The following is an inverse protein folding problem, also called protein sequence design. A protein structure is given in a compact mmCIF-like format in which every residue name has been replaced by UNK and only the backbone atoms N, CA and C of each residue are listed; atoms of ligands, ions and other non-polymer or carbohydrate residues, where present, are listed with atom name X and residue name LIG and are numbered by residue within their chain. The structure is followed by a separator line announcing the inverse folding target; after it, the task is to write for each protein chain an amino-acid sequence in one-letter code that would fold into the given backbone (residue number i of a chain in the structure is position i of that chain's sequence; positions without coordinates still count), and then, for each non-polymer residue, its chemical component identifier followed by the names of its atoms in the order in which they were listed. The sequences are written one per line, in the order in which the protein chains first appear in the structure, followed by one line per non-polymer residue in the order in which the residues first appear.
data_IF_649602256818
#
_entry.id   IF_649602256818
#
_cell.length_a   1.000
_cell.length_b   1.000
_cell.length_c   1.000
_cell.angle_alpha   90.00
_cell.angle_beta   90.00
_cell.angle_gamma   90.00
#
_symmetry.space_group_name_H-M   'P 1'
#
loop_
_entity.id
_entity.type
_entity.pdbx_description
1 polymer ?
#
# COMPACT_ATOMS: atom_id res chain seq x y z
N UNK A 1 -22.32 6.65 23.70
CA UNK A 1 -24.47 7.12 22.34
C UNK A 1 -23.92 7.42 20.71
N UNK A 2 -25.24 7.05 20.15
CA UNK A 2 -24.65 7.78 18.32
C UNK A 2 -24.75 8.75 18.76
N UNK A 3 -23.76 9.56 17.99
CA UNK A 3 -23.84 11.01 17.82
C UNK A 3 -22.92 11.98 18.66
N UNK A 4 -21.70 11.46 19.38
CA UNK A 4 -21.05 11.88 20.20
C UNK A 4 -19.59 11.27 19.64
N UNK A 5 -19.37 12.86 18.79
CA UNK A 5 -17.95 12.60 18.05
C UNK A 5 -17.17 13.43 18.77
N UNK A 6 -15.79 13.28 18.76
CA UNK A 6 -14.82 14.20 19.26
C UNK A 6 -15.17 15.68 19.06
N UNK A 7 -14.97 15.87 18.14
CA UNK A 7 -15.55 17.38 16.98
C UNK A 7 -16.68 18.27 17.85
N UNK A 8 -17.30 17.29 18.28
CA UNK A 8 -18.53 17.68 18.58
C UNK A 8 -19.09 18.11 20.09
N UNK A 9 -17.76 17.14 21.00
CA UNK A 9 -18.37 17.05 22.67
C UNK A 9 -17.11 17.88 22.82
N UNK A 10 -15.68 17.62 22.35
CA UNK A 10 -14.38 18.06 22.49
C UNK A 10 -14.19 19.24 22.09
N UNK A 11 -14.47 19.54 21.04
CA UNK A 11 -13.97 20.96 20.05
C UNK A 11 -14.93 22.17 20.53
N UNK A 12 -15.77 22.01 20.93
CA UNK A 12 -16.45 23.66 21.71
C UNK A 12 -15.25 23.86 23.20
N UNK A 13 -15.44 22.49 23.54
CA UNK A 13 -14.68 22.73 25.20
C UNK A 13 -13.21 23.10 24.67
N UNK A 14 -12.57 22.93 23.82
CA UNK A 14 -11.11 23.07 23.64
C UNK A 14 -10.84 24.44 22.78
N UNK A 15 -11.92 25.19 22.04
CA UNK A 15 -12.35 26.43 21.91
C UNK A 15 -12.16 27.25 22.76
N UNK A 16 -13.87 26.70 23.68
CA UNK A 16 -13.58 27.87 24.83
C UNK A 16 -12.05 27.78 25.82
N UNK A 17 -11.72 26.68 26.08
CA UNK A 17 -9.85 26.87 26.63
C UNK A 17 -9.27 28.04 26.33
N UNK A 18 -9.35 27.74 24.59
CA UNK A 18 -8.10 28.66 23.42
C UNK A 18 -8.93 30.36 24.05
N UNK A 19 -10.07 30.27 23.88
CA UNK A 19 -10.62 31.79 23.98
C UNK A 19 -10.16 32.66 25.58
N UNK A 20 -9.87 31.16 26.14
CA UNK A 20 -9.73 32.22 27.82
C UNK A 20 -8.30 32.16 27.99
N UNK A 21 -7.38 31.84 27.21
CA UNK A 21 -5.77 31.77 26.75
C UNK A 21 -5.68 32.81 26.43
N UNK A 22 -4.81 34.13 26.81
CA UNK A 22 -3.93 35.11 26.34
C UNK A 22 -3.32 34.78 25.05
N UNK A 23 -4.25 34.72 24.05
CA UNK A 23 -2.73 34.55 22.93
C UNK A 23 -2.14 35.61 21.82
N UNK A 24 -1.81 36.37 23.01
CA UNK A 24 -0.39 37.66 22.45
C UNK A 24 0.02 37.12 21.42
N UNK A 25 0.68 35.45 21.02
CA UNK A 25 1.77 35.54 19.75
C UNK A 25 1.40 34.55 18.90
N UNK A 26 2.02 34.46 18.14
CA UNK A 26 2.06 33.66 17.08
C UNK A 26 2.80 32.39 17.72
N UNK A 27 2.60 31.34 17.08
CA UNK A 27 4.27 30.09 17.45
C UNK A 27 5.68 30.95 16.62
N UNK A 28 6.48 31.01 17.28
CA UNK A 28 7.69 31.13 16.80
C UNK A 28 7.70 30.03 16.02
N UNK A 29 8.42 30.57 14.54
CA UNK A 29 9.52 29.15 14.34
C UNK A 29 10.29 29.00 15.19
N UNK A 30 10.52 27.70 15.03
CA UNK A 30 11.85 26.88 15.70
C UNK A 30 13.19 27.77 15.01
N UNK A 31 14.36 27.74 15.92
CA UNK A 31 15.48 28.91 16.15
C UNK A 31 15.69 27.40 14.26
N UNK A 32 16.55 28.53 13.70
CA UNK A 32 17.12 28.27 12.19
C UNK A 32 17.86 27.52 12.17
N UNK A 33 19.01 26.78 13.17
CA UNK A 33 19.99 26.34 13.73
C UNK A 33 19.54 24.43 13.46
N UNK A 34 18.21 24.13 13.45
CA UNK A 34 17.89 22.97 13.32
C UNK A 34 17.15 22.48 12.25
N UNK A 35 16.59 23.31 10.91
CA UNK A 35 16.29 23.14 9.96
C UNK A 35 17.49 23.32 8.16
N UNK A 36 16.79 22.57 7.89
CA UNK A 36 17.83 22.52 6.43
C UNK A 36 17.30 22.63 4.99
N UNK A 37 17.84 23.27 4.41
CA UNK A 37 16.91 22.71 2.98
C UNK A 37 16.99 21.60 2.58
N UNK A 38 16.03 20.73 2.02
CA UNK A 38 15.62 19.63 1.69
C UNK A 38 14.75 19.72 0.45
N UNK A 39 15.18 18.90 -0.87
CA UNK A 39 14.31 18.90 -1.98
C UNK A 39 13.62 17.55 -1.92
N UNK A 40 12.01 17.44 -1.62
CA UNK A 40 11.21 17.41 -1.35
C UNK A 40 10.62 16.57 -2.60
N UNK A 41 10.05 15.08 -2.73
CA UNK A 41 9.61 14.25 -4.03
C UNK A 41 8.05 15.38 -4.06
N UNK A 42 7.47 15.81 -5.05
CA UNK A 42 6.45 16.59 -5.07
C UNK A 42 4.91 15.29 -4.70
N UNK A 43 5.19 14.61 -5.36
CA UNK A 43 4.02 13.37 -5.68
C UNK A 43 4.03 12.55 -4.24
N UNK A 44 5.05 12.22 -3.48
CA UNK A 44 4.44 11.70 -2.41
C UNK A 44 5.14 11.75 -0.81
N UNK A 45 5.64 13.04 -1.22
CA UNK A 45 6.28 13.58 0.12
C UNK A 45 7.59 13.12 0.93
N UNK A 46 8.48 12.10 0.38
CA UNK A 46 9.45 12.19 0.55
C UNK A 46 10.39 12.56 -0.11
N UNK A 47 11.82 12.30 0.84
CA UNK A 47 12.79 13.37 0.25
C UNK A 47 12.97 12.68 -1.52
N UNK A 48 13.73 13.80 -2.09
CA UNK A 48 13.98 13.21 -3.28
C UNK A 48 14.76 12.15 -3.82
N UNK A 49 14.05 11.34 -4.91
CA UNK A 49 14.81 10.01 -5.20
C UNK A 49 15.76 10.38 -6.16
N UNK A 50 15.90 9.77 -6.82
CA UNK A 50 17.09 9.75 -8.00
C UNK A 50 15.93 9.96 -9.30
N UNK A 51 14.81 9.37 -9.33
CA UNK A 51 13.99 8.82 -10.59
C UNK A 51 12.79 10.30 -10.19
N UNK A 52 12.86 11.11 -9.14
CA UNK A 52 12.07 12.16 -9.07
C UNK A 52 12.07 13.21 -10.30
N UNK A 53 11.14 13.94 -10.94
CA UNK A 53 11.05 14.68 -11.81
C UNK A 53 10.73 16.00 -11.12
N UNK A 54 9.64 15.78 -10.46
CA UNK A 54 9.14 17.15 -9.98
C UNK A 54 9.55 17.10 -8.56
N UNK A 55 10.23 18.04 -7.52
CA UNK A 55 10.51 18.72 -6.60
C UNK A 55 10.15 19.79 -6.41
N UNK A 56 9.62 19.99 -4.52
CA UNK A 56 10.11 21.08 -4.07
C UNK A 56 11.15 21.44 -3.43
N UNK A 57 11.71 22.20 -2.94
CA UNK A 57 12.61 22.85 -2.05
C UNK A 57 12.06 23.39 -0.74
N UNK A 58 12.08 22.68 0.31
CA UNK A 58 11.22 22.30 1.62
C UNK A 58 12.56 22.76 2.90
N UNK A 59 12.22 24.05 3.66
CA UNK A 59 12.70 23.63 4.95
C UNK A 59 12.72 22.86 5.91
N UNK A 60 13.33 21.92 6.34
CA UNK A 60 12.95 20.43 7.19
C UNK A 60 13.78 20.50 8.32
N UNK A 61 13.12 19.87 9.52
CA UNK A 61 14.18 19.79 10.60
C UNK A 61 15.22 18.46 10.27
N UNK A 62 16.02 18.79 10.44
CA UNK A 62 17.49 17.58 10.35
C UNK A 62 17.28 16.59 10.61
N UNK A 63 16.49 16.29 11.78
CA UNK A 63 15.99 14.96 11.35
C UNK A 63 15.12 14.17 10.69
N UNK A 64 14.58 15.64 9.64
CA UNK A 64 13.79 14.51 8.47
C UNK A 64 15.08 14.05 7.45
N UNK A 65 16.22 14.05 7.13
CA UNK A 65 17.03 13.53 6.48
C UNK A 65 17.55 11.95 5.96
N UNK A 66 16.75 11.49 8.13
CA UNK A 66 17.02 10.00 8.12
C UNK A 66 15.73 9.28 7.76
N UNK A 67 14.73 10.12 6.98
CA UNK A 67 13.67 9.46 6.15
C UNK A 67 14.16 8.93 4.69
N UNK A 68 13.28 7.72 4.67
CA UNK A 68 14.24 7.49 2.87
C UNK A 68 13.97 8.31 2.17
N UNK A 69 14.63 8.04 0.63
CA UNK A 69 14.11 8.69 -0.63
C UNK A 69 13.20 8.17 -1.23
N UNK A 70 13.10 9.17 -2.04
CA UNK A 70 11.54 8.84 -2.46
C UNK A 70 11.59 7.15 -3.69
N UNK A 71 10.84 5.83 -2.55
CA UNK A 71 10.92 4.61 -3.42
C UNK A 71 9.88 4.36 -4.71
N UNK A 72 8.96 5.47 -4.93
CA UNK A 72 7.72 5.50 -5.75
C UNK A 72 8.41 5.68 -7.65
N UNK A 73 9.33 6.46 -7.42
CA UNK A 73 9.66 7.25 -9.04
C UNK A 73 10.11 6.44 -9.87
N UNK A 74 10.03 5.09 -10.63
CA UNK A 74 10.79 4.23 -11.06
C UNK A 74 11.27 3.80 -12.61
N UNK A 75 12.16 3.57 -13.86
CA UNK A 75 12.28 3.81 -14.97
C UNK A 75 11.77 2.41 -15.06
N UNK A 76 10.13 2.68 -15.80
CA UNK A 76 9.97 1.31 -16.67
C UNK A 76 10.67 1.16 -17.93
N UNK A 77 10.49 0.22 -18.99
CA UNK A 77 10.51 -0.01 -20.15
C UNK A 77 9.35 -0.27 -20.85
N UNK A 78 8.68 0.61 -21.43
CA UNK A 78 7.58 0.54 -22.00
C UNK A 78 7.27 1.22 -24.18
N UNK A 79 6.40 0.15 -24.38
CA UNK A 79 6.24 -0.16 -25.92
C UNK A 79 6.01 1.46 -26.55
N UNK A 80 6.82 1.39 -27.85
CA UNK A 80 6.29 3.02 -28.47
C UNK A 80 4.55 3.45 -27.99
N UNK A 81 3.87 2.66 -28.49
CA UNK A 81 2.68 2.58 -28.49
C UNK A 81 1.61 2.66 -27.03
N UNK A 82 2.74 2.55 -25.74
CA UNK A 82 2.52 2.70 -24.53
C UNK A 82 1.43 1.83 -23.57
N UNK A 83 1.58 0.62 -24.74
CA UNK A 83 0.66 -0.18 -24.34
C UNK A 83 0.98 -1.17 -23.11
N UNK A 84 2.11 -1.81 -23.68
CA UNK A 84 2.82 -2.88 -22.78
C UNK A 84 4.30 -2.06 -21.93
N UNK A 85 4.42 -2.86 -21.25
CA UNK A 85 5.47 -2.89 -20.41
C UNK A 85 6.49 -3.91 -20.64
N UNK A 86 7.98 -3.80 -20.44
CA UNK A 86 9.00 -5.19 -20.78
C UNK A 86 9.71 -4.75 -19.73
N UNK A 87 10.22 -6.13 -19.26
CA UNK A 87 11.21 -6.20 -18.13
C UNK A 87 12.70 -6.00 -18.83
N UNK A 88 12.93 -5.96 -19.79
CA UNK A 88 14.16 -5.14 -19.96
C UNK A 88 13.95 -4.55 -21.69
N UNK A 89 15.00 -3.36 -21.67
CA UNK A 89 14.87 -2.10 -23.23
C UNK A 89 15.03 -3.57 -23.94
N UNK A 90 14.35 -3.62 -25.09
CA UNK A 90 14.48 -3.89 -26.55
C UNK A 90 13.96 -2.99 -27.65
N UNK A 91 14.52 -3.57 -28.58
CA UNK A 91 13.91 -2.73 -29.97
C UNK A 91 12.24 -2.63 -30.26
N UNK A 92 12.11 -1.17 -30.19
CA UNK A 92 10.32 -0.45 -30.19
C UNK A 92 9.95 -0.27 -28.90
N UNK A 93 10.96 -0.07 -27.69
CA UNK A 93 10.46 0.09 -26.55
C UNK A 93 11.22 1.25 -26.11
N UNK A 94 10.93 2.46 -25.05
CA UNK A 94 11.28 3.44 -24.54
C UNK A 94 11.45 3.26 -23.46
N UNK A 95 12.62 4.10 -22.91
CA UNK A 95 12.44 4.16 -20.37
C UNK A 95 11.57 5.36 -20.61
N UNK A 96 10.98 5.31 -19.57
CA UNK A 96 9.92 6.41 -19.34
C UNK A 96 9.67 6.29 -17.69
N UNK A 97 10.55 7.06 -16.90
CA UNK A 97 10.14 7.50 -15.42
C UNK A 97 8.48 7.74 -14.90
N UNK A 98 8.19 7.12 -14.31
CA UNK A 98 6.49 6.65 -13.64
C UNK A 98 6.55 6.92 -12.15
N UNK A 99 5.63 7.69 -11.68
CA UNK A 99 5.25 6.91 -10.65
C UNK A 99 4.17 5.83 -10.52
N UNK A 100 4.94 5.04 -9.27
CA UNK A 100 4.53 3.89 -9.01
C UNK A 100 4.18 3.20 -8.00
N UNK A 101 2.61 2.92 -7.57
CA UNK A 101 2.55 3.26 -5.75
C UNK A 101 2.54 1.58 -5.67
N UNK A 102 2.81 0.74 -4.68
CA UNK A 102 2.20 -0.54 -4.30
C UNK A 102 0.78 -0.57 -4.44
N UNK A 103 0.34 -1.79 -4.82
CA UNK A 103 -1.19 -2.24 -4.98
C UNK A 103 -2.16 -1.98 -3.76
N UNK A 104 -1.95 -1.80 -2.68
CA UNK A 104 -2.33 -1.62 -1.66
C UNK A 104 -2.94 0.13 -1.96
N UNK A 105 -1.70 0.65 -2.01
CA UNK A 105 -2.02 2.42 -2.02
C UNK A 105 -2.04 2.86 -2.95
N UNK A 106 -2.15 1.93 -4.16
CA UNK A 106 -2.47 2.36 -5.33
C UNK A 106 -4.00 2.54 -5.63
N UNK A 107 -4.73 1.14 -5.22
CA UNK A 107 -6.34 0.88 -4.94
C UNK A 107 -7.15 2.38 -4.41
N UNK A 108 -6.40 3.19 -3.08
CA UNK A 108 -7.18 4.31 -2.82
C UNK A 108 -6.70 5.61 -3.20
N UNK A 109 -5.19 5.54 -4.11
CA UNK A 109 -5.00 6.81 -4.33
C UNK A 109 -5.77 7.06 -5.60
N UNK A 110 -5.70 6.03 -6.70
CA UNK A 110 -6.29 6.27 -7.88
C UNK A 110 -8.26 7.19 -7.86
N UNK A 111 -8.38 6.37 -6.44
CA UNK A 111 -9.92 7.31 -5.63
C UNK A 111 -9.87 8.54 -5.91
N UNK A 112 -8.87 9.26 -5.32
CA UNK A 112 -8.62 10.66 -5.54
C UNK A 112 -8.41 11.40 -6.60
N UNK A 113 -7.20 10.89 -7.30
CA UNK A 113 -6.22 11.26 -8.03
C UNK A 113 -6.44 10.71 -9.71
N UNK A 114 -7.02 10.58 -10.74
CA UNK A 114 -8.00 10.01 -11.83
C UNK A 114 -6.86 10.74 -12.65
N UNK A 115 -6.03 11.13 -12.35
CA UNK A 115 -4.69 11.34 -13.14
C UNK A 115 -3.36 10.51 -13.34
N UNK A 116 -3.71 9.84 -12.04
CA UNK A 116 -2.54 8.52 -12.02
C UNK A 116 -2.62 7.99 -13.23
N UNK A 117 -1.58 7.47 -13.65
CA UNK A 117 -0.86 6.76 -14.73
C UNK A 117 -0.73 4.89 -14.43
N UNK A 118 -1.43 3.76 -14.07
CA UNK A 118 -1.05 2.54 -13.65
C UNK A 118 -0.09 2.45 -14.31
N UNK A 119 0.54 1.14 -14.19
CA UNK A 119 1.81 1.03 -14.98
C UNK A 119 1.17 -0.25 -15.40
N UNK A 120 1.63 -0.30 -17.03
CA UNK A 120 1.04 -0.84 -17.99
C UNK A 120 0.80 -2.43 -17.95
N UNK A 121 0.62 -3.34 -18.36
CA UNK A 121 0.74 -4.96 -18.27
C UNK A 121 1.90 -5.39 -19.22
N UNK A 122 2.45 -6.43 -18.88
CA UNK A 122 3.69 -6.62 -19.34
C UNK A 122 2.97 -7.51 -20.69
N UNK A 123 3.98 -7.16 -21.40
CA UNK A 123 3.83 -7.60 -23.14
C UNK A 123 3.35 -9.08 -22.62
N UNK A 124 2.28 -9.76 -23.71
CA UNK A 124 2.46 -10.95 -24.07
C UNK A 124 3.61 -11.56 -24.14
N UNK A 125 4.64 -12.89 -23.48
CA UNK A 125 5.20 -13.92 -23.48
C UNK A 125 6.52 -13.26 -23.31
N UNK A 126 6.28 -11.92 -22.28
CA UNK A 126 7.44 -11.55 -21.39
C UNK A 126 7.92 -12.36 -20.23
N UNK A 127 8.91 -12.42 -19.89
CA UNK A 127 9.33 -12.88 -18.13
C UNK A 127 8.72 -11.98 -17.06
N UNK A 128 7.75 -13.11 -16.54
CA UNK A 128 7.53 -12.41 -15.03
C UNK A 128 7.97 -11.87 -14.12
N UNK A 129 9.59 -11.75 -14.54
CA UNK A 129 10.88 -11.46 -13.98
C UNK A 129 10.81 -10.62 -12.36
N UNK A 130 11.49 -10.72 -11.82
CA UNK A 130 11.53 -10.14 -9.72
C UNK A 130 11.86 -8.43 -10.74
N UNK A 131 10.81 -7.93 -9.47
CA UNK A 131 10.68 -6.69 -9.02
C UNK A 131 9.37 -5.73 -8.98
N UNK A 132 8.47 -6.05 -9.57
CA UNK A 132 6.83 -6.01 -9.65
C UNK A 132 6.02 -6.84 -9.59
N UNK A 133 5.28 -6.94 -8.32
CA UNK A 133 3.81 -8.03 -8.35
C UNK A 133 2.29 -6.84 -8.60
N UNK A 134 1.83 -6.81 -9.29
CA UNK A 134 0.75 -6.59 -9.86
C UNK A 134 -0.46 -6.81 -7.90
N UNK A 135 0.42 -7.66 -7.39
CA UNK A 135 -0.59 -8.08 -5.84
C UNK A 135 0.12 -7.92 -4.87
N UNK A 136 -0.58 -7.91 -3.60
CA UNK A 136 0.04 -7.40 -2.03
C UNK A 136 -0.85 -7.67 -1.53
N UNK A 137 -0.55 -8.61 -0.52
CA UNK A 137 -1.97 -8.82 0.79
C UNK A 137 -1.80 -8.03 1.65
N UNK A 138 -2.99 -7.40 1.75
CA UNK A 138 -3.24 -6.44 2.85
C UNK A 138 -3.19 -7.01 4.17
N UNK A 139 -3.50 -7.88 4.34
CA UNK A 139 -3.88 -8.59 5.71
C UNK A 139 -3.93 -10.45 5.25
N UNK A 140 -3.44 -11.36 6.33
CA UNK A 140 -2.49 -11.15 7.21
C UNK A 140 -1.41 -10.27 6.64
N UNK A 141 -0.66 -9.52 7.60
CA UNK A 141 0.93 -9.18 7.52
C UNK A 141 1.88 -10.68 6.98
N UNK A 142 2.49 -10.72 6.87
CA UNK A 142 3.82 -11.95 6.53
C UNK A 142 4.65 -12.03 8.13
N UNK A 143 4.42 -13.60 8.62
CA UNK A 143 4.55 -13.45 9.69
C UNK A 143 3.69 -13.30 10.86
N UNK A 144 2.42 -12.78 11.24
CA UNK A 144 2.03 -12.84 11.45
C UNK A 144 1.65 -13.79 13.03
N UNK A 145 0.77 -13.60 13.90
CA UNK A 145 -0.13 -14.51 14.87
C UNK A 145 -1.27 -14.15 15.00
N UNK A 146 -1.95 -15.31 14.06
CA UNK A 146 -3.56 -14.78 14.28
C UNK A 146 -4.16 -15.61 15.62
N UNK A 147 -5.06 -14.92 16.53
CA UNK A 147 -5.69 -15.71 17.70
C UNK A 147 -7.64 -15.46 17.03
N UNK A 148 -7.72 -17.14 16.50
CA UNK A 148 -9.17 -17.28 16.34
C UNK A 148 -9.89 -17.16 16.93
N UNK A 149 -11.18 -16.42 17.44
CA UNK A 149 -12.30 -16.67 18.79
C UNK A 149 -13.03 -18.05 18.18
N UNK A 150 -13.43 -18.94 18.95
CA UNK A 150 -14.59 -19.84 18.88
C UNK A 150 -15.90 -19.02 18.49
N UNK A 151 -16.78 -19.67 18.54
CA UNK A 151 -17.77 -18.73 18.19
C UNK A 151 -18.76 -19.48 19.25
N UNK A 152 -20.11 -18.74 19.53
CA UNK A 152 -21.05 -19.40 20.64
C UNK A 152 -21.27 -20.61 20.59
N UNK A 153 -21.13 -21.47 19.14
CA UNK A 153 -21.80 -22.94 18.86
C UNK A 153 -20.46 -23.69 19.19
N UNK A 154 -19.28 -23.26 19.79
CA UNK A 154 -17.61 -23.81 19.76
C UNK A 154 -17.29 -23.85 18.28
N UNK A 155 -17.69 -23.53 17.47
CA UNK A 155 -16.88 -23.90 15.63
C UNK A 155 -15.33 -22.87 16.14
N UNK A 156 -14.82 -23.19 15.25
CA UNK A 156 -14.02 -21.96 15.18
C UNK A 156 -14.46 -20.71 14.41
N UNK A 157 -13.58 -19.71 14.24
CA UNK A 157 -13.84 -18.43 13.49
C UNK A 157 -13.37 -18.56 12.69
N UNK A 158 -13.24 -17.51 11.49
CA UNK A 158 -12.72 -17.54 10.26
C UNK A 158 -11.99 -16.53 9.84
N UNK A 159 -11.09 -16.54 9.01
CA UNK A 159 -10.04 -15.55 9.28
C UNK A 159 -10.47 -14.93 7.71
N UNK A 160 -10.24 -13.43 7.55
CA UNK A 160 -10.62 -12.84 6.20
C UNK A 160 -9.64 -11.91 6.06
N UNK A 161 -9.22 -13.13 4.58
CA UNK A 161 -7.70 -12.71 4.07
C UNK A 161 -8.12 -11.56 2.63
N UNK A 162 -7.69 -10.51 2.78
CA UNK A 162 -7.60 -9.44 2.02
C UNK A 162 -6.51 -8.92 1.31
N UNK A 163 -6.81 -8.93 -0.10
CA UNK A 163 -5.59 -8.72 -1.43
C UNK A 163 -5.80 -7.55 -2.15
N UNK A 164 -4.77 -6.92 -2.38
CA UNK A 164 -5.16 -5.67 -3.47
C UNK A 164 -4.01 -6.34 -4.87
N UNK A 165 -5.03 -6.12 -5.62
CA UNK A 165 -4.62 -6.12 -7.36
C UNK A 165 -4.40 -4.68 -7.88
N UNK A 166 -3.60 -4.41 -8.59
CA UNK A 166 -3.72 -3.50 -9.34
C UNK A 166 -4.80 -3.32 -10.56
N UNK A 167 -4.93 -4.27 -11.15
CA UNK A 167 -5.77 -4.85 -12.24
C UNK A 167 -7.28 -5.52 -11.22
N UNK A 168 -8.72 -4.95 -10.82
CA UNK A 168 -9.50 -5.49 -10.43
C UNK A 168 -10.23 -6.66 -11.05
N UNK A 169 -10.33 -6.79 -12.35
CA UNK A 169 -10.95 -7.55 -12.98
C UNK A 169 -10.26 -8.72 -13.52
N UNK A 170 -9.14 -8.91 -12.88
CA UNK A 170 -8.22 -9.86 -13.03
C UNK A 170 -9.11 -11.06 -11.81
N UNK A 171 -8.73 -12.26 -12.28
CA UNK A 171 -9.19 -13.13 -11.50
C UNK A 171 -7.76 -13.90 -10.92
N UNK A 172 -8.04 -14.18 -9.08
CA UNK A 172 -6.91 -14.40 -8.48
C UNK A 172 -7.33 -16.07 -7.90
N UNK A 173 -6.35 -16.76 -7.74
CA UNK A 173 -6.77 -18.33 -7.36
C UNK A 173 -5.68 -18.35 -6.19
N UNK A 174 -6.12 -18.97 -4.80
CA UNK A 174 -6.08 -18.98 -3.76
C UNK A 174 -5.87 -20.57 -3.10
N UNK A 175 -4.82 -20.33 -2.87
CA UNK A 175 -4.47 -22.07 -2.10
C UNK A 175 -3.54 -21.71 -0.83
N UNK A 176 -4.11 -22.35 0.53
CA UNK A 176 -3.74 -22.82 1.38
C UNK A 176 -2.84 -24.21 1.96
N UNK A 177 -1.73 -24.03 2.08
CA UNK A 177 -0.83 -24.48 2.01
C UNK A 177 -0.79 -25.71 0.54
N UNK A 178 -0.98 -25.40 -0.32
CA UNK A 178 -0.68 -25.67 -1.84
C UNK A 178 -2.18 -26.53 -2.31
N UNK A 179 -2.69 -26.27 -1.49
CA UNK A 179 -4.17 -26.48 -1.66
C UNK A 179 -5.47 -25.68 -2.32
N UNK A 180 -5.97 -25.54 -3.54
CA UNK A 180 -6.68 -24.97 -4.21
C UNK A 180 -8.09 -24.43 -3.37
N UNK A 181 -8.40 -23.30 -2.91
CA UNK A 181 -9.60 -23.57 -1.86
C UNK A 181 -10.61 -22.63 -2.71
N UNK A 182 -10.47 -21.53 -3.49
CA UNK A 182 -11.49 -20.22 -4.08
C UNK A 182 -10.88 -19.93 -5.74
N UNK A 183 -10.54 -19.01 -6.09
CA UNK A 183 -11.03 -17.86 -6.78
C UNK A 183 -12.03 -16.62 -6.55
N UNK A 184 -11.28 -15.35 -6.83
CA UNK A 184 -12.33 -14.17 -6.39
C UNK A 184 -11.85 -13.52 -7.71
N UNK A 185 -12.64 -12.00 -8.13
CA UNK A 185 -12.30 -11.51 -8.72
C UNK A 185 -12.93 -9.99 -8.31
N UNK A 186 -12.65 -9.01 -8.63
CA UNK A 186 -12.96 -7.96 -8.84
C UNK A 186 -12.72 -7.16 -6.80
N UNK A 187 -13.65 -7.91 -6.23
CA UNK A 187 -13.10 -8.05 -4.84
C UNK A 187 -12.39 -9.18 -4.12
N UNK A 188 -10.77 -9.11 -3.93
CA UNK A 188 -10.31 -10.21 -3.82
C UNK A 188 -10.03 -10.11 -1.68
N UNK A 189 -11.25 -10.57 -1.27
CA UNK A 189 -11.35 -10.99 -0.45
C UNK A 189 -12.03 -12.82 0.15
N UNK A 190 -11.24 -13.29 0.89
CA UNK A 190 -11.80 -14.89 0.98
C UNK A 190 -11.64 -15.11 2.66
N UNK A 191 -12.69 -15.99 3.04
CA UNK A 191 -12.51 -16.06 4.24
C UNK A 191 -12.25 -17.45 4.45
N UNK A 192 -11.31 -17.80 5.28
CA UNK A 192 -10.90 -19.49 5.33
C UNK A 192 -11.20 -19.98 7.02
N UNK A 193 -11.25 -21.04 7.20
CA UNK A 193 -11.35 -21.54 8.49
C UNK A 193 -9.64 -22.98 8.41
N UNK A 194 -8.30 -22.35 9.06
CA UNK A 194 -7.00 -22.62 8.73
C UNK A 194 -7.48 -23.66 10.36
N UNK A 195 -6.74 -25.16 10.29
CA UNK A 195 -6.21 -25.27 11.21
C UNK A 195 -5.56 -24.80 12.43
N UNK A 196 -5.01 -25.09 13.60
CA UNK A 196 -4.25 -24.87 14.66
C UNK A 196 -2.53 -25.06 13.95
N UNK A 197 -2.00 -23.76 13.81
CA UNK A 197 -0.43 -24.16 13.32
C UNK A 197 0.36 -23.01 12.33
N UNK A 198 1.00 -23.38 11.52
CA UNK A 198 1.82 -22.71 11.43
C UNK A 198 0.98 -22.70 8.92
N UNK A 199 0.83 -22.04 8.65
CA UNK A 199 0.49 -21.78 7.37
C UNK A 199 0.83 -21.19 6.18
N UNK A 200 0.60 -21.24 5.25
CA UNK A 200 0.82 -19.94 4.24
C UNK A 200 -0.33 -19.82 3.23
N UNK A 201 -0.84 -18.55 2.97
CA UNK A 201 -1.45 -18.35 1.85
C UNK A 201 -1.14 -17.96 0.81
N UNK A 202 -1.31 -18.37 -0.39
CA UNK A 202 -0.35 -18.36 -1.85
C UNK A 202 -1.63 -17.73 -2.78
N UNK A 203 -1.70 -16.69 -3.34
CA UNK A 203 -2.41 -15.55 -4.49
C UNK A 203 -1.87 -15.84 -5.93
N UNK A 204 -2.17 -16.57 -7.06
CA UNK A 204 -1.86 -16.22 -8.37
C UNK A 204 -2.98 -16.15 -8.64
N UNK A 205 -2.46 -14.95 -9.86
CA UNK A 205 -3.45 -14.48 -10.79
C UNK A 205 -3.11 -15.39 -12.21
N UNK A 206 -3.96 -14.71 -12.76
CA UNK A 206 -4.66 -15.39 -14.25
C UNK A 206 -3.43 -15.04 -15.24
N UNK A 207 -2.62 -14.38 -15.29
CA UNK A 207 -1.20 -14.19 -16.06
C UNK A 207 0.20 -14.77 -15.39
N UNK A 208 0.20 -15.60 -13.77
CA UNK A 208 0.66 -16.27 -13.49
C UNK A 208 2.18 -15.87 -12.06
N UNK A 209 1.53 -14.61 -12.06
CA UNK A 209 1.86 -13.76 -10.89
C UNK A 209 1.39 -14.54 -9.16
N UNK A 210 2.53 -14.83 -8.64
CA UNK A 210 2.64 -15.13 -7.29
C UNK A 210 2.63 -14.26 -6.45
N UNK A 211 1.97 -14.03 -5.22
CA UNK A 211 2.53 -14.04 -3.65
C UNK A 211 2.12 -14.83 -2.69
N UNK A 212 2.62 -15.02 -1.14
CA UNK A 212 2.61 -15.68 -0.77
C UNK A 212 2.88 -15.04 0.70
N UNK A 213 1.96 -15.29 1.69
CA UNK A 213 2.05 -14.90 3.08
C UNK A 213 1.93 -16.28 4.19
N UNK A 214 2.91 -16.24 5.16
CA UNK A 214 3.01 -17.05 5.83
C UNK A 214 2.18 -16.39 7.14
N UNK A 215 1.37 -17.27 7.44
CA UNK A 215 1.01 -16.93 9.44
C UNK A 215 0.87 -18.13 10.10
N UNK A 216 0.83 -17.89 11.38
CA UNK A 216 0.90 -18.59 12.58
C UNK A 216 -0.89 -18.86 13.03
N UNK A 217 -1.58 -19.49 13.10
CA UNK A 217 -3.09 -19.58 13.97
C UNK A 217 -3.08 -20.36 15.35
N UNK A 218 -3.99 -20.11 16.58
CA UNK A 218 -4.29 -20.29 17.53
C UNK A 218 -5.65 -20.36 17.92
N UNK A 219 -6.29 -20.93 18.29
CA UNK A 219 -6.95 -20.82 19.01
C UNK A 219 -7.65 -20.35 19.98
N UNK A 220 -8.22 -19.33 20.79
CA UNK A 220 -8.33 -18.52 22.00
C UNK A 220 -9.15 -19.81 22.78
N UNK A 221 -9.16 -19.86 23.72
CA UNK A 221 -10.53 -20.51 24.27
C UNK A 221 -11.56 -19.98 24.83
#
# INVERSE_FOLDING_TARGET
SPGLTGARTAGPVMFDIFNLLDSGEWFGFPLYNDWIEAEVCTASGHLKGIHCTECDTLYLPKNALRSDSCPYHRVVSITEDGRWRTNTPEAGTRLQTMFLLPPGMEWFYRRHHPEYTPLPPLKPGGNTGEGYSPMEFIYPENGSEISIPRMLDGSPGEIVFNLAHSNPDTEVFWHLDQNFISSTRHLHQLSVRPEDGFHTMTAVDEEGYTVSVSFTTRFSL
#
